data_IF_007625759081
#
_entry.id   IF_007625759081
#
_cell.length_a   1.000
_cell.length_b   1.000
_cell.length_c   1.000
_cell.angle_alpha   90.00
_cell.angle_beta   90.00
_cell.angle_gamma   90.00
#
_symmetry.space_group_name_H-M   'P 1'
#
loop_
_entity.id
_entity.type
_entity.pdbx_description
1 polymer ?
#
# COMPACT_ATOMS: atom_id res chain seq x y z
N UNK A 1 -15.01 39.50 -14.69
CA UNK A 1 -14.59 39.67 -13.24
C UNK A 1 -12.91 40.00 -13.68
N UNK A 2 -12.61 40.55 -12.19
CA UNK A 2 -11.25 40.97 -12.51
C UNK A 2 -10.48 39.80 -11.30
N UNK A 3 -9.86 39.03 -11.77
CA UNK A 3 -9.04 38.22 -11.25
C UNK A 3 -7.59 38.20 -10.89
N UNK A 4 -7.16 38.18 -9.55
CA UNK A 4 -5.72 38.48 -9.08
C UNK A 4 -4.85 37.01 -8.99
N UNK A 5 -4.07 36.80 -9.68
CA UNK A 5 -3.44 35.13 -9.45
C UNK A 5 -2.46 35.69 -8.32
N UNK A 6 -2.61 34.45 -7.26
CA UNK A 6 -1.61 34.39 -6.35
C UNK A 6 -0.52 33.60 -6.36
N UNK A 7 0.30 33.57 -5.48
CA UNK A 7 1.93 32.72 -5.72
C UNK A 7 1.18 31.25 -5.68
N UNK A 8 1.81 30.23 -5.87
CA UNK A 8 1.83 29.00 -5.75
C UNK A 8 1.80 28.45 -4.41
N UNK A 9 2.92 29.09 -3.61
CA UNK A 9 3.50 29.25 -2.12
C UNK A 9 1.73 29.56 -1.40
N UNK A 10 1.19 30.56 -1.66
CA UNK A 10 0.41 31.28 -0.77
C UNK A 10 -0.77 30.26 -1.49
N UNK A 11 -1.02 29.71 -2.51
CA UNK A 11 -2.19 28.96 -2.96
C UNK A 11 -2.42 27.59 -2.44
N UNK A 12 -1.16 27.46 -1.75
CA UNK A 12 -1.03 25.43 -0.80
C UNK A 12 -0.85 25.89 0.20
N UNK A 13 -0.52 27.36 0.79
CA UNK A 13 -1.40 27.43 2.56
C UNK A 13 -2.54 27.94 2.61
N UNK A 14 -3.50 27.91 1.53
CA UNK A 14 -5.50 27.90 1.86
C UNK A 14 -4.79 26.93 1.53
N UNK A 15 -4.53 25.85 0.52
CA UNK A 15 -5.19 24.55 0.45
C UNK A 15 -5.10 23.39 1.62
N UNK A 16 -3.79 24.04 2.14
CA UNK A 16 -3.33 22.85 3.83
C UNK A 16 -4.44 23.59 4.72
N UNK A 17 -4.57 24.90 4.82
CA UNK A 17 -5.29 25.70 5.99
C UNK A 17 -6.83 25.43 5.90
N UNK A 18 -7.45 24.65 5.07
CA UNK A 18 -8.97 24.54 4.65
C UNK A 18 -9.63 23.34 4.02
N UNK A 19 -8.91 22.95 3.69
CA UNK A 19 -9.55 21.13 2.91
C UNK A 19 -9.79 20.47 3.91
N UNK A 20 -8.51 20.18 5.14
CA UNK A 20 -8.79 19.13 6.19
C UNK A 20 -9.65 19.48 7.14
N UNK A 21 -10.76 19.29 7.22
CA UNK A 21 -11.80 19.06 8.41
C UNK A 21 -12.13 18.36 9.12
N UNK A 22 -11.64 17.45 9.29
CA UNK A 22 -10.91 16.11 10.03
C UNK A 22 -10.17 16.11 10.80
N UNK A 23 -10.09 16.25 12.10
CA UNK A 23 -8.76 16.70 13.24
C UNK A 23 -7.50 17.28 12.74
N UNK A 24 -7.03 18.05 13.86
CA UNK A 24 -6.40 19.16 14.00
C UNK A 24 -4.83 19.03 13.03
N UNK A 25 -4.91 18.35 11.69
CA UNK A 25 -3.85 18.32 11.01
C UNK A 25 -3.04 19.70 10.71
N UNK A 26 -2.21 20.04 11.15
CA UNK A 26 -1.44 21.14 10.57
C UNK A 26 -0.32 20.41 9.70
N UNK A 27 -0.79 20.29 8.37
CA UNK A 27 -0.18 19.74 7.23
C UNK A 27 0.75 21.33 7.18
N UNK A 28 2.16 20.75 7.33
CA UNK A 28 3.19 22.26 7.51
C UNK A 28 3.64 21.93 6.03
N UNK A 29 2.60 22.68 4.79
CA UNK A 29 3.61 22.78 3.77
C UNK A 29 4.67 23.31 3.94
N UNK A 30 6.05 22.40 3.66
CA UNK A 30 7.62 22.65 3.38
C UNK A 30 8.02 23.43 2.37
N UNK A 31 8.58 24.39 2.13
CA UNK A 31 8.66 24.90 1.54
C UNK A 31 9.82 25.81 1.87
N UNK A 32 10.72 26.77 0.91
CA UNK A 32 11.53 27.96 1.40
C UNK A 32 11.69 28.40 -0.47
N UNK A 33 11.64 29.67 0.10
CA UNK A 33 11.45 30.53 -0.89
C UNK A 33 12.85 31.41 -1.22
N UNK A 34 13.48 31.43 -2.38
CA UNK A 34 14.61 32.10 -2.71
C UNK A 34 14.23 33.07 -3.94
N UNK A 35 15.19 34.29 -3.43
CA UNK A 35 14.86 35.26 -4.68
C UNK A 35 16.44 35.76 -4.17
N UNK A 36 16.65 36.80 -5.63
CA UNK A 36 18.18 37.07 -5.09
C UNK A 36 18.95 37.53 -4.34
N UNK A 37 18.16 37.84 -3.60
CA UNK A 37 18.78 38.67 -2.13
C UNK A 37 18.32 37.35 -1.19
N UNK A 38 18.79 36.39 -1.25
CA UNK A 38 18.11 35.60 -0.40
C UNK A 38 19.51 35.05 0.17
N UNK A 39 20.10 35.27 1.86
CA UNK A 39 20.81 34.87 2.23
C UNK A 39 20.25 33.25 2.76
N UNK A 40 22.02 32.47 2.12
CA UNK A 40 21.27 30.96 2.32
C UNK A 40 22.30 30.24 3.69
N UNK A 41 22.56 31.07 4.55
CA UNK A 41 22.95 30.66 5.61
C UNK A 41 21.47 30.76 6.92
N UNK A 42 20.88 32.01 6.39
CA UNK A 42 20.07 32.31 7.38
C UNK A 42 18.54 31.44 6.83
N UNK A 43 18.80 30.71 5.29
CA UNK A 43 17.40 30.09 4.96
C UNK A 43 17.84 28.41 5.46
N UNK A 44 19.29 28.31 5.87
CA UNK A 44 19.46 27.04 6.25
C UNK A 44 19.16 26.50 7.67
N UNK A 45 19.21 27.84 8.70
CA UNK A 45 18.55 27.84 10.00
C UNK A 45 17.55 27.95 10.16
N UNK A 46 16.51 28.11 9.05
CA UNK A 46 14.70 28.16 8.75
C UNK A 46 14.35 26.81 8.75
N UNK A 47 14.97 26.11 7.55
CA UNK A 47 14.73 25.23 6.69
C UNK A 47 16.09 23.86 6.89
N UNK A 48 16.17 23.67 8.11
CA UNK A 48 17.41 22.34 7.97
C UNK A 48 17.12 21.18 7.51
N UNK A 49 15.85 21.22 6.95
CA UNK A 49 15.64 19.94 6.44
C UNK A 49 15.90 19.69 4.80
N UNK A 50 16.04 21.10 4.16
CA UNK A 50 17.02 21.08 3.02
C UNK A 50 18.80 20.38 2.98
N UNK A 51 19.07 20.11 3.63
CA UNK A 51 20.53 19.60 3.72
C UNK A 51 20.46 18.16 3.88
N UNK A 52 19.39 17.28 4.17
CA UNK A 52 18.90 15.82 4.08
C UNK A 52 18.20 15.28 3.55
N UNK A 53 17.38 16.13 2.58
CA UNK A 53 16.07 15.66 1.71
C UNK A 53 16.81 15.64 0.36
N UNK A 54 16.03 15.30 -0.64
CA UNK A 54 15.82 15.30 -1.92
C UNK A 54 14.38 16.45 -2.18
N UNK A 55 15.49 17.32 -3.30
CA UNK A 55 14.68 18.38 -3.36
C UNK A 55 14.28 18.60 -4.47
N UNK A 56 12.68 19.42 -4.89
CA UNK A 56 12.73 20.19 -6.02
C UNK A 56 12.52 21.83 -6.06
N UNK A 57 12.98 22.55 -7.16
CA UNK A 57 13.12 23.93 -7.29
C UNK A 57 12.27 24.07 -8.19
N UNK A 58 11.44 25.35 -8.63
CA UNK A 58 10.87 25.87 -9.61
C UNK A 58 10.56 27.09 -9.38
N UNK A 59 10.28 28.30 -10.53
CA UNK A 59 9.88 29.60 -10.42
C UNK A 59 8.92 30.04 -9.56
N UNK A 60 8.28 30.17 -8.70
CA UNK A 60 6.95 30.62 -8.52
C UNK A 60 6.69 31.91 -9.20
N UNK A 61 6.38 32.33 -10.20
CA UNK A 61 5.92 33.16 -10.95
C UNK A 61 4.59 33.14 -12.35
N UNK A 62 3.94 32.24 -11.73
CA UNK A 62 2.31 32.01 -12.57
C UNK A 62 3.04 31.42 -14.32
N UNK A 63 4.29 30.87 -14.18
CA UNK A 63 4.45 30.48 -15.61
C UNK A 63 4.05 29.09 -15.41
N UNK A 64 3.32 28.95 -16.82
CA UNK A 64 2.66 27.35 -16.96
C UNK A 64 3.75 26.66 -17.65
N UNK A 65 3.53 25.29 -17.44
CA UNK A 65 4.87 24.50 -18.84
C UNK A 65 6.01 24.14 -18.04
N UNK A 66 6.09 24.75 -16.87
CA UNK A 66 7.76 24.85 -16.68
C UNK A 66 8.43 23.99 -16.88
N UNK A 67 7.83 22.24 -16.52
CA UNK A 67 8.66 20.90 -16.78
C UNK A 67 9.16 21.08 -18.25
N UNK A 68 8.04 21.57 -18.90
CA UNK A 68 8.84 21.62 -21.07
C UNK A 68 9.52 22.90 -21.26
N UNK A 69 9.58 23.83 -20.39
CA UNK A 69 11.22 25.16 -20.33
C UNK A 69 11.84 24.79 -19.82
N UNK A 70 11.96 23.57 -19.29
CA UNK A 70 13.29 23.15 -18.60
C UNK A 70 13.64 24.08 -17.23
N UNK A 71 12.26 24.77 -16.75
CA UNK A 71 12.43 25.36 -15.07
C UNK A 71 11.75 24.47 -14.07
N UNK A 72 12.00 23.34 -14.21
CA UNK A 72 11.94 22.46 -13.09
C UNK A 72 12.89 22.05 -13.14
N UNK A 73 13.57 21.68 -11.57
CA UNK A 73 15.20 20.58 -11.09
C UNK A 73 13.81 19.55 -10.36
N UNK A 74 14.54 18.97 -10.50
CA UNK A 74 13.53 17.52 -9.71
C UNK A 74 14.85 16.82 -9.14
N UNK A 75 14.87 15.69 -7.60
CA UNK A 75 15.13 15.02 -7.37
C UNK A 75 16.77 15.38 -6.85
N UNK A 76 17.09 16.56 -6.29
CA UNK A 76 18.58 17.15 -6.36
C UNK A 76 19.18 17.52 -5.04
N UNK A 77 20.05 17.28 -4.76
CA UNK A 77 20.83 17.88 -3.31
C UNK A 77 20.44 18.98 -3.33
N UNK A 78 20.73 19.80 -2.10
CA UNK A 78 20.87 21.47 -1.80
C UNK A 78 22.07 22.25 -2.40
N UNK A 79 22.88 21.41 -2.88
CA UNK A 79 24.20 22.12 -3.70
C UNK A 79 23.46 21.65 -4.95
N UNK A 80 23.06 21.12 -5.71
CA UNK A 80 22.62 20.60 -6.62
C UNK A 80 21.37 21.68 -7.25
N UNK A 81 20.45 22.23 -6.36
CA UNK A 81 19.24 23.22 -6.26
C UNK A 81 20.19 24.59 -6.86
N UNK A 82 21.11 24.75 -5.79
CA UNK A 82 22.24 26.33 -5.65
C UNK A 82 22.73 26.20 -7.21
N UNK A 83 23.29 24.99 -7.83
CA UNK A 83 23.50 25.14 -8.75
C UNK A 83 22.49 25.27 -10.22
N UNK A 84 21.67 24.58 -9.79
CA UNK A 84 20.29 25.12 -11.08
C UNK A 84 19.98 25.95 -10.70
N UNK A 85 20.02 26.86 -9.81
CA UNK A 85 19.28 28.34 -9.78
C UNK A 85 20.59 29.13 -10.24
N UNK A 86 21.66 29.12 -10.04
CA UNK A 86 22.28 30.26 -10.59
C UNK A 86 22.80 30.73 -12.02
N UNK A 87 22.15 29.71 -13.01
CA UNK A 87 22.40 30.59 -14.64
C UNK A 87 20.41 30.73 -14.44
N UNK A 88 19.67 30.46 -13.72
CA UNK A 88 18.48 31.23 -13.76
C UNK A 88 17.94 32.25 -13.07
N UNK A 89 18.09 32.41 -12.11
CA UNK A 89 18.05 33.33 -10.43
C UNK A 89 18.38 34.79 -11.03
N UNK A 90 17.63 35.84 -10.97
CA UNK A 90 17.33 36.71 -11.77
C UNK A 90 17.91 37.08 -13.27
N UNK A 91 17.98 35.87 -13.78
CA UNK A 91 17.82 35.85 -15.15
C UNK A 91 16.59 36.31 -16.22
N UNK A 92 17.03 37.39 -17.16
CA UNK A 92 16.17 37.25 -18.00
C UNK A 92 14.98 35.72 -18.80
N UNK A 93 13.88 35.51 -18.51
CA UNK A 93 13.21 34.37 -19.72
C UNK A 93 12.16 34.82 -20.57
N UNK A 94 12.75 34.30 -21.57
CA UNK A 94 10.99 34.36 -22.65
C UNK A 94 10.20 33.28 -22.15
N UNK A 95 8.68 33.63 -22.00
CA UNK A 95 7.61 32.63 -21.73
C UNK A 95 6.89 32.99 -23.23
N UNK A 96 6.71 32.24 -23.92
CA UNK A 96 6.07 32.52 -25.25
C UNK A 96 6.31 34.04 -25.56
N UNK A 97 5.47 35.43 -25.59
CA UNK A 97 5.87 36.56 -26.07
C UNK A 97 5.73 37.37 -24.75
N UNK A 98 5.89 36.61 -23.34
CA UNK A 98 5.92 37.58 -22.27
C UNK A 98 7.85 37.24 -22.21
N UNK A 99 8.37 38.34 -21.46
CA UNK A 99 9.82 38.64 -21.44
C UNK A 99 9.91 39.47 -19.94
N UNK A 100 10.68 38.68 -18.95
CA UNK A 100 10.74 38.62 -17.92
C UNK A 100 12.31 38.29 -16.82
N UNK A 101 12.31 38.90 -15.49
CA UNK A 101 13.32 38.44 -14.66
C UNK A 101 12.67 37.38 -14.13
N UNK A 102 13.53 36.14 -13.40
CA UNK A 102 13.08 34.99 -13.18
C UNK A 102 13.61 35.66 -11.40
N UNK A 103 13.13 35.89 -10.79
CA UNK A 103 12.86 36.92 -9.32
C UNK A 103 12.92 35.34 -8.03
N UNK A 104 11.96 34.66 -7.89
CA UNK A 104 11.44 34.21 -6.90
C UNK A 104 10.90 32.76 -7.66
N UNK A 105 11.48 32.23 -6.54
CA UNK A 105 11.56 30.52 -6.89
C UNK A 105 11.27 29.97 -5.25
N UNK A 106 10.06 28.58 -5.62
CA UNK A 106 9.88 27.66 -4.56
C UNK A 106 10.87 26.57 -4.35
N UNK A 107 11.77 26.41 -3.15
CA UNK A 107 12.04 24.89 -2.96
C UNK A 107 11.23 23.76 -2.37
N UNK A 108 10.93 22.70 -2.50
CA UNK A 108 10.00 21.90 -1.92
C UNK A 108 10.62 20.34 -1.75
N UNK A 109 10.64 19.28 -0.67
CA UNK A 109 10.93 18.29 -0.54
C UNK A 109 10.39 17.67 -1.90
N UNK A 110 11.30 16.52 -2.54
CA UNK A 110 11.15 15.87 -3.37
C UNK A 110 10.37 14.43 -2.97
N UNK A 111 9.33 13.95 -3.47
CA UNK A 111 8.52 12.78 -3.47
C UNK A 111 8.60 11.68 -3.82
N UNK A 112 9.39 10.97 -4.14
CA UNK A 112 9.32 9.63 -5.18
C UNK A 112 7.81 9.23 -5.35
N UNK A 113 7.48 8.68 -6.61
CA UNK A 113 6.12 7.94 -7.08
C UNK A 113 6.09 7.66 -8.66
N UNK A 114 5.89 7.42 -9.02
CA UNK A 114 5.50 6.33 -10.01
C UNK A 114 4.60 7.63 -10.84
N UNK A 115 4.65 7.46 -12.49
CA UNK A 115 3.10 7.55 -13.08
C UNK A 115 1.97 7.43 -12.66
N UNK A 116 1.76 6.35 -12.30
CA UNK A 116 0.31 5.41 -12.30
C UNK A 116 -0.03 6.09 -10.67
N UNK A 117 -0.16 6.94 -10.20
CA UNK A 117 0.24 7.47 -8.61
C UNK A 117 0.00 9.27 -9.05
N UNK A 118 -0.12 9.96 -10.07
CA UNK A 118 -0.08 10.95 -10.77
C UNK A 118 -2.00 11.20 -11.40
N UNK A 119 -2.37 12.24 -10.36
CA UNK A 119 -3.62 11.89 -10.80
C UNK A 119 -3.70 14.22 -11.36
N UNK A 120 -4.83 14.33 -12.41
CA UNK A 120 -4.54 15.85 -12.25
C UNK A 120 -5.94 15.88 -12.25
N UNK A 121 -6.09 17.20 -11.54
CA UNK A 121 -7.30 18.35 -11.16
C UNK A 121 -7.32 19.56 -11.41
N UNK A 122 -8.26 20.06 -12.17
CA UNK A 122 -8.47 21.40 -12.27
C UNK A 122 -9.86 21.89 -11.72
N UNK A 123 -10.28 23.21 -11.41
CA UNK A 123 -11.41 24.11 -11.43
C UNK A 123 -11.25 25.73 -12.38
N UNK A 124 -12.42 25.41 -12.48
CA UNK A 124 -12.31 26.96 -13.33
C UNK A 124 -13.92 27.08 -13.56
N UNK A 125 -14.21 28.72 -13.36
CA UNK A 125 -15.06 29.49 -13.84
C UNK A 125 -15.42 29.95 -15.39
N UNK A 126 -16.71 29.35 -15.56
CA UNK A 126 -17.32 30.13 -16.58
C UNK A 126 -18.15 31.01 -16.81
N UNK A 127 -19.39 31.26 -17.63
CA UNK A 127 -20.16 32.01 -17.44
C UNK A 127 -21.75 30.88 -17.20
N UNK A 128 -21.66 29.84 -17.01
CA UNK A 128 -22.25 28.48 -16.99
C UNK A 128 -22.81 27.90 -15.70
N UNK A 129 -21.61 28.34 -15.24
CA UNK A 129 -21.04 27.65 -13.94
C UNK A 129 -20.00 27.32 -13.75
N UNK A 130 -19.06 26.79 -12.98
CA UNK A 130 -17.68 26.41 -13.04
C UNK A 130 -17.65 24.39 -13.31
N UNK A 131 -16.69 24.72 -14.00
CA UNK A 131 -16.19 23.18 -14.58
C UNK A 131 -15.24 22.45 -13.69
N UNK A 132 -15.46 21.07 -13.36
CA UNK A 132 -14.55 20.52 -12.66
C UNK A 132 -13.78 19.58 -13.71
N UNK A 133 -12.80 19.46 -13.70
CA UNK A 133 -11.58 18.84 -14.51
C UNK A 133 -11.38 17.90 -14.11
N UNK A 134 -10.82 16.45 -14.59
CA UNK A 134 -10.31 15.18 -13.44
C UNK A 134 -9.43 14.46 -14.98
N UNK A 135 -8.05 14.02 -14.77
CA UNK A 135 -7.47 12.85 -15.87
C UNK A 135 -6.44 12.17 -14.26
N UNK A 136 -6.73 10.69 -14.89
CA UNK A 136 -6.08 10.11 -14.05
C UNK A 136 -4.62 9.83 -14.07
N UNK A 137 -4.13 10.25 -15.49
CA UNK A 137 -2.69 10.90 -15.41
C UNK A 137 -2.75 12.42 -15.45
N UNK A 138 -1.40 12.43 -14.52
CA UNK A 138 -0.72 13.90 -13.77
C UNK A 138 -0.17 14.25 -14.44
N UNK A 139 0.80 15.10 -13.57
CA UNK A 139 2.57 15.22 -14.09
C UNK A 139 3.11 16.29 -15.26
N UNK A 140 4.25 16.35 -15.30
CA UNK A 140 5.10 16.60 -16.47
C UNK A 140 4.99 16.02 -17.72
N UNK A 141 4.63 14.71 -17.47
CA UNK A 141 4.95 13.91 -18.80
C UNK A 141 3.63 13.79 -19.35
N UNK A 142 2.00 13.96 -19.04
CA UNK A 142 1.07 13.60 -19.61
C UNK A 142 0.88 15.25 -20.58
N UNK A 143 1.46 15.84 -20.76
CA UNK A 143 1.33 16.71 -22.47
C UNK A 143 0.29 17.47 -21.65
N UNK A 144 -0.27 18.05 -23.07
CA UNK A 144 -1.93 18.98 -22.72
C UNK A 144 -3.00 18.11 -21.90
N UNK A 145 -2.87 18.36 -20.73
CA UNK A 145 -3.54 17.58 -19.95
C UNK A 145 -5.42 17.68 -19.61
N UNK A 146 -5.48 19.22 -19.93
CA UNK A 146 -6.76 19.88 -19.81
C UNK A 146 -7.45 19.86 -21.11
N UNK A 147 -7.00 18.91 -22.49
CA UNK A 147 -7.89 18.48 -23.77
C UNK A 147 -8.24 16.83 -23.38
N UNK A 148 -7.46 16.21 -22.52
CA UNK A 148 -7.69 14.20 -22.03
C UNK A 148 -8.87 14.44 -21.01
N UNK A 149 -8.56 15.66 -19.96
CA UNK A 149 -9.75 15.60 -18.73
C UNK A 149 -11.10 15.09 -19.47
N UNK A 150 -11.58 14.45 -17.98
CA UNK A 150 -12.88 14.65 -18.10
C UNK A 150 -13.42 15.34 -17.62
N UNK A 151 -14.78 16.42 -18.12
CA UNK A 151 -15.28 17.34 -17.67
C UNK A 151 -16.66 17.27 -16.58
N UNK A 152 -17.15 18.26 -16.19
CA UNK A 152 -18.76 17.88 -15.27
C UNK A 152 -18.64 19.50 -15.11
N UNK A 153 -19.79 20.10 -15.40
CA UNK A 153 -20.18 21.16 -15.64
C UNK A 153 -20.83 21.00 -14.19
N UNK A 154 -20.76 22.49 -13.20
CA UNK A 154 -21.56 22.36 -11.87
C UNK A 154 -22.01 24.00 -12.28
N UNK A 155 -23.23 23.89 -12.60
CA UNK A 155 -24.47 24.89 -12.92
C UNK A 155 -24.41 26.01 -11.65
N UNK A 156 -24.79 27.16 -11.97
CA UNK A 156 -24.64 28.07 -10.94
C UNK A 156 -25.78 27.78 -10.02
N UNK A 157 -25.86 28.36 -8.84
CA UNK A 157 -26.37 27.62 -7.91
C UNK A 157 -26.32 26.24 -7.56
N UNK A 158 -26.07 25.43 -8.27
CA UNK A 158 -26.06 23.59 -8.27
C UNK A 158 -24.52 23.72 -7.14
N UNK A 159 -24.96 22.28 -6.44
CA UNK A 159 -23.62 21.65 -5.48
C UNK A 159 -23.15 20.95 -6.34
N UNK A 160 -22.12 20.39 -5.92
CA UNK A 160 -20.99 19.37 -6.51
C UNK A 160 -20.97 18.17 -5.76
N UNK A 161 -22.32 17.06 -6.30
CA UNK A 161 -22.24 15.15 -5.15
C UNK A 161 -21.23 14.85 -6.12
N UNK A 162 -21.07 13.87 -4.71
CA UNK A 162 -20.16 13.01 -4.75
C UNK A 162 -20.46 11.61 -5.75
N UNK A 163 -21.17 11.21 -6.23
CA UNK A 163 -21.80 10.36 -7.10
C UNK A 163 -21.82 11.12 -8.33
N UNK A 164 -21.55 12.10 -8.83
CA UNK A 164 -21.50 12.74 -10.01
C UNK A 164 -19.77 12.53 -10.34
N UNK A 165 -19.13 13.18 -9.55
CA UNK A 165 -17.59 12.80 -9.51
C UNK A 165 -17.42 11.70 -10.00
N UNK A 166 -17.92 10.78 -8.81
CA UNK A 166 -17.72 8.99 -9.73
C UNK A 166 -17.96 8.72 -10.96
N UNK A 167 -19.18 8.85 -11.16
CA UNK A 167 -19.81 8.78 -12.63
C UNK A 167 -18.72 9.47 -13.62
N UNK A 168 -19.23 10.77 -13.80
CA UNK A 168 -18.72 11.07 -14.79
C UNK A 168 -17.17 12.06 -14.94
N UNK A 169 -16.46 12.13 -13.82
CA UNK A 169 -15.05 12.18 -13.70
C UNK A 169 -13.97 11.18 -13.44
N UNK A 170 -14.38 10.52 -12.64
CA UNK A 170 -13.43 9.30 -11.84
C UNK A 170 -13.87 8.09 -12.88
N UNK A 171 -14.07 8.24 -13.97
CA UNK A 171 -14.61 6.72 -14.74
C UNK A 171 -12.99 6.35 -15.40
N UNK A 172 -12.07 6.22 -15.19
CA UNK A 172 -10.52 6.08 -15.54
C UNK A 172 -10.02 6.01 -14.03
N UNK A 173 -10.42 6.53 -13.39
CA UNK A 173 -9.32 6.01 -11.75
C UNK A 173 -9.46 4.78 -11.36
N UNK A 174 -8.69 4.55 -10.72
CA UNK A 174 -8.31 3.12 -9.52
C UNK A 174 -9.49 3.21 -8.85
N UNK A 175 -10.33 1.63 -9.34
CA UNK A 175 -11.43 1.68 -8.17
C UNK A 175 -11.28 2.14 -6.67
N UNK A 176 -10.46 1.41 -6.05
CA UNK A 176 -9.46 1.53 -5.19
C UNK A 176 -9.63 2.85 -4.83
N UNK A 177 -9.30 3.62 -5.43
CA UNK A 177 -9.12 5.47 -5.26
C UNK A 177 -10.24 6.23 -5.33
N UNK A 178 -11.60 5.96 -5.59
CA UNK A 178 -12.38 6.72 -6.62
C UNK A 178 -13.13 7.06 -5.60
N UNK A 179 -13.56 6.18 -4.13
CA UNK A 179 -13.95 7.59 -2.97
C UNK A 179 -13.42 8.77 -2.44
N UNK A 180 -12.21 8.10 -2.32
CA UNK A 180 -10.95 8.97 -1.59
C UNK A 180 -10.73 10.28 -2.61
N UNK A 181 -11.14 9.88 -4.21
CA UNK A 181 -10.95 11.34 -4.88
C UNK A 181 -12.22 12.17 -5.14
N UNK A 182 -13.23 11.12 -5.29
CA UNK A 182 -14.27 12.39 -5.07
C UNK A 182 -14.52 12.84 -3.90
N UNK A 183 -14.36 12.39 -2.97
CA UNK A 183 -14.68 13.25 -1.08
C UNK A 183 -13.36 14.50 -1.70
N UNK A 184 -11.91 14.31 -1.95
CA UNK A 184 -11.02 15.15 -2.18
C UNK A 184 -11.47 16.79 -2.98
N UNK A 185 -12.24 16.03 -3.90
CA UNK A 185 -12.64 16.92 -5.69
C UNK A 185 -13.21 17.78 -4.64
N UNK A 186 -14.61 17.10 -3.92
CA UNK A 186 -15.74 17.81 -3.16
C UNK A 186 -14.79 19.28 -2.66
N UNK A 187 -14.46 18.51 -1.19
CA UNK A 187 -13.59 19.32 -0.93
C UNK A 187 -12.91 20.40 -0.90
N UNK A 188 -11.91 20.33 -2.82
CA UNK A 188 -11.54 20.51 -2.89
C UNK A 188 -12.14 22.20 -3.66
N UNK A 189 -13.39 21.74 -4.44
CA UNK A 189 -14.57 22.45 -5.22
C UNK A 189 -15.12 23.43 -4.03
N UNK A 190 -15.83 23.12 -3.10
CA UNK A 190 -16.15 23.87 -1.83
C UNK A 190 -15.17 24.96 -0.99
N UNK A 191 -13.85 24.67 -0.86
CA UNK A 191 -12.89 25.63 -1.18
C UNK A 191 -12.68 26.53 -2.04
N UNK A 192 -12.81 26.23 -3.58
CA UNK A 192 -12.87 26.84 -4.43
C UNK A 192 -14.05 27.99 -4.17
N UNK A 193 -15.25 27.89 -4.14
CA UNK A 193 -16.28 28.53 -4.51
C UNK A 193 -16.11 29.29 -2.70
N UNK A 194 -15.74 28.82 -1.61
CA UNK A 194 -15.78 29.59 -0.43
C UNK A 194 -14.51 30.62 -0.40
N UNK A 195 -13.36 30.55 -0.97
CA UNK A 195 -12.11 31.21 -1.35
C UNK A 195 -12.75 32.54 -2.69
N UNK A 196 -13.50 32.08 -3.33
CA UNK A 196 -14.15 32.59 -4.20
C UNK A 196 -12.70 32.79 -5.41
N UNK A 197 -11.94 31.65 -6.01
CA UNK A 197 -11.63 31.35 -6.84
C UNK A 197 -12.30 31.63 -7.99
N UNK A 198 -11.62 31.74 -9.17
CA UNK A 198 -12.02 31.47 -10.34
C UNK A 198 -11.08 30.29 -11.24
N UNK A 199 -10.67 29.95 -10.96
CA UNK A 199 -9.22 28.81 -11.37
C UNK A 199 -8.07 28.24 -10.63
N UNK A 200 -8.11 27.17 -10.12
CA UNK A 200 -7.66 26.41 -9.30
C UNK A 200 -6.84 25.06 -10.15
N UNK A 201 -5.95 24.69 -10.54
CA UNK A 201 -5.50 23.75 -11.11
C UNK A 201 -4.47 22.84 -9.86
N UNK A 202 -4.56 21.30 -9.72
CA UNK A 202 -3.33 20.68 -9.14
C UNK A 202 -2.63 19.61 -9.70
N UNK A 203 -1.67 19.67 -10.22
CA UNK A 203 -0.74 18.32 -10.74
C UNK A 203 0.61 18.73 -10.71
N UNK A 204 1.34 17.67 -10.36
CA UNK A 204 0.39 16.02 -10.08
C UNK A 204 -0.08 16.53 -8.81
N UNK A 205 -1.69 15.68 -8.52
CA UNK A 205 -2.31 15.18 -7.40
C UNK A 205 -1.54 13.82 -7.38
N UNK A 206 -0.90 13.40 -6.10
CA UNK A 206 -0.03 12.13 -5.30
C UNK A 206 -1.13 11.58 -4.23
N UNK A 207 -1.78 10.17 -4.06
CA UNK A 207 -2.23 10.09 -2.85
C UNK A 207 -1.58 8.86 -2.34
N UNK A 208 -1.33 8.97 -0.84
CA UNK A 208 -1.16 7.68 -0.31
C UNK A 208 -1.92 7.46 1.06
N UNK A 209 -2.57 6.35 1.45
CA UNK A 209 -3.63 6.40 2.35
C UNK A 209 -3.55 5.67 3.67
N UNK A 210 -2.34 5.47 3.93
CA UNK A 210 -2.45 4.23 5.03
C UNK A 210 -1.53 4.77 6.13
N UNK A 211 -0.80 5.61 5.95
CA UNK A 211 0.08 6.27 7.10
C UNK A 211 0.35 8.04 6.46
N UNK A 212 0.25 8.84 7.61
CA UNK A 212 1.15 9.92 6.93
C UNK A 212 2.00 10.34 8.35
N UNK A 213 3.19 10.58 8.14
CA UNK A 213 4.02 10.79 9.77
C UNK A 213 4.54 12.61 9.75
N UNK A 214 4.31 13.56 8.56
CA UNK A 214 4.14 14.62 8.31
C UNK A 214 3.98 15.50 9.61
N UNK A 215 2.66 15.06 10.16
CA UNK A 215 2.23 15.94 11.27
C UNK A 215 2.81 15.99 12.37
N UNK A 216 2.00 16.32 14.09
CA UNK A 216 2.36 16.66 15.39
C UNK A 216 2.98 15.10 15.75
N UNK A 217 1.83 13.94 15.32
CA UNK A 217 1.83 12.70 15.50
C UNK A 217 2.28 12.11 14.33
N UNK A 218 2.52 10.41 14.45
CA UNK A 218 1.86 9.46 13.53
C UNK A 218 0.71 9.25 13.34
N UNK A 219 0.05 9.17 11.96
CA UNK A 219 -0.85 8.45 11.49
C UNK A 219 -0.86 7.14 11.17
N UNK A 220 -2.14 6.31 11.35
CA UNK A 220 -2.12 4.86 10.66
C UNK A 220 -3.91 5.43 10.05
N UNK A 221 -4.03 5.03 8.92
CA UNK A 221 -5.38 5.00 8.20
C UNK A 221 -6.47 6.50 8.62
N UNK A 222 -5.59 7.09 9.23
CA UNK A 222 -6.58 8.88 9.57
C UNK A 222 -6.65 8.38 11.17
N UNK A 223 -6.48 7.20 11.90
CA UNK A 223 -5.96 7.26 13.72
C UNK A 223 -4.38 7.32 14.02
N UNK A 224 -4.67 8.95 14.91
CA UNK A 224 -3.58 9.14 15.20
C UNK A 224 -2.82 7.94 16.40
N UNK A 225 -1.55 8.09 16.62
CA UNK A 225 -0.97 6.88 17.12
C UNK A 225 -1.30 6.89 18.39
N UNK A 226 -1.59 7.92 19.09
CA UNK A 226 -1.63 7.91 20.78
C UNK A 226 -3.03 7.95 20.97
N UNK A 227 -4.19 7.39 19.84
CA UNK A 227 -5.52 6.72 20.05
C UNK A 227 -5.09 5.68 20.16
N UNK A 228 -4.56 4.88 18.90
CA UNK A 228 -4.55 3.78 18.98
C UNK A 228 -3.90 2.77 19.82
N UNK A 229 -2.90 3.38 20.56
CA UNK A 229 -2.61 2.71 22.24
C UNK A 229 -3.41 3.04 23.22
N UNK A 230 -4.18 4.23 23.06
CA UNK A 230 -5.25 4.88 24.32
C UNK A 230 -6.20 3.52 23.68
N UNK A 231 -6.91 3.32 22.71
CA UNK A 231 -8.23 2.06 22.41
C UNK A 231 -7.41 0.72 22.98
N UNK A 232 -6.15 0.84 22.98
CA UNK A 232 -5.89 -1.11 23.22
C UNK A 232 -6.00 -1.95 22.23
N UNK A 233 -5.68 -0.71 20.59
CA UNK A 233 -5.95 -1.80 19.55
C UNK A 233 -4.79 -2.88 19.20
N UNK A 234 -3.82 -3.11 19.65
CA UNK A 234 -3.37 -4.29 19.64
C UNK A 234 -2.17 -4.34 18.33
N UNK A 235 -1.46 -5.35 18.09
CA UNK A 235 -1.08 -5.23 16.78
C UNK A 235 -1.68 -5.88 15.65
N UNK A 236 -3.04 -6.81 15.91
CA UNK A 236 -3.87 -6.82 15.11
C UNK A 236 -4.98 -5.81 14.59
N UNK A 237 -5.26 -4.61 15.50
CA UNK A 237 -5.81 -3.48 15.26
C UNK A 237 -4.71 -2.84 14.08
N UNK A 238 -3.40 -2.12 14.41
CA UNK A 238 -2.21 -1.73 13.82
C UNK A 238 -2.73 -2.20 12.27
N UNK A 239 -2.37 -3.67 12.55
CA UNK A 239 -2.02 -4.35 10.98
C UNK A 239 -3.84 -4.17 10.31
N UNK A 240 -4.94 -3.56 11.16
CA UNK A 240 -6.00 -3.65 10.85
C UNK A 240 -6.43 -1.93 9.89
N UNK A 241 -5.82 -1.30 10.56
CA UNK A 241 -5.57 0.56 9.87
C UNK A 241 -4.58 0.09 8.74
N UNK A 242 -3.16 -0.48 8.59
CA UNK A 242 -2.78 -0.65 7.77
C UNK A 242 -2.82 -1.10 6.70
N UNK A 243 -3.67 -2.32 6.72
CA UNK A 243 -3.69 -2.91 5.93
C UNK A 243 -5.21 -3.43 5.00
N UNK A 244 -6.05 -2.91 5.80
CA UNK A 244 -7.24 -2.79 5.68
C UNK A 244 -8.17 -1.60 5.62
N UNK A 245 -7.32 -0.01 6.11
CA UNK A 245 -7.56 0.84 6.52
C UNK A 245 -9.52 0.74 7.01
N UNK A 246 -9.44 -0.16 8.29
CA UNK A 246 -10.61 -0.34 9.10
C UNK A 246 -10.08 -0.13 10.24
N UNK A 247 -10.86 0.26 11.13
CA UNK A 247 -10.69 -0.33 12.47
C UNK A 247 -11.80 -1.71 12.61
N UNK A 248 -11.39 -2.32 12.50
CA UNK A 248 -11.97 -4.12 12.72
C UNK A 248 -12.58 -3.96 13.99
N UNK A 249 -13.47 -5.19 14.03
CA UNK A 249 -13.51 -5.53 15.92
C UNK A 249 -12.79 -6.47 16.55
N UNK A 250 -12.95 -6.35 17.89
CA UNK A 250 -12.07 -6.77 18.77
C UNK A 250 -11.70 -8.38 18.44
N UNK A 251 -12.65 -8.75 18.10
CA UNK A 251 -12.45 -10.50 17.53
C UNK A 251 -11.60 -10.74 16.53
N UNK A 252 -11.45 -9.99 15.73
CA UNK A 252 -10.92 -9.60 14.27
C UNK A 252 -9.17 -8.88 14.70
N UNK A 253 -9.34 -8.10 15.84
CA UNK A 253 -7.73 -8.16 15.77
C UNK A 253 -6.99 -8.91 16.54
N UNK A 254 -7.90 -9.40 17.59
CA UNK A 254 -7.32 -10.69 18.31
C UNK A 254 -6.99 -11.98 17.51
N UNK A 255 -8.08 -12.50 16.80
CA UNK A 255 -7.57 -13.30 15.50
C UNK A 255 -6.61 -13.30 14.21
N UNK A 256 -6.10 -11.74 13.85
CA UNK A 256 -5.44 -11.45 13.42
C UNK A 256 -3.78 -12.09 14.50
N UNK A 257 -4.05 -11.69 15.76
CA UNK A 257 -3.12 -11.89 16.23
C UNK A 257 -2.65 -13.17 16.74
N UNK A 258 -3.41 -14.21 16.56
CA UNK A 258 -3.59 -15.33 16.51
C UNK A 258 -2.80 -16.33 15.38
N UNK A 259 -3.70 -15.84 14.51
CA UNK A 259 -2.44 -16.06 13.31
C UNK A 259 -1.40 -16.17 12.76
N UNK A 260 -0.94 -14.97 13.26
CA UNK A 260 0.83 -14.39 13.96
C UNK A 260 1.34 -15.16 14.44
N UNK A 261 0.89 -15.67 15.68
CA UNK A 261 1.07 -16.48 17.24
C UNK A 261 1.76 -18.01 16.31
N UNK A 262 0.31 -18.50 15.67
CA UNK A 262 0.45 -19.63 15.55
C UNK A 262 0.97 -20.29 14.17
N UNK A 263 1.62 -19.31 13.54
CA UNK A 263 2.22 -19.19 12.20
C UNK A 263 3.66 -18.73 12.61
N UNK A 264 4.46 -18.03 13.65
CA UNK A 264 5.39 -17.74 14.27
C UNK A 264 6.84 -18.39 13.70
N UNK A 265 6.93 -19.70 13.91
CA UNK A 265 7.84 -20.55 13.52
C UNK A 265 7.17 -22.12 13.15
N UNK A 266 8.21 -23.15 12.94
CA UNK A 266 7.66 -24.38 12.65
C UNK A 266 9.13 -25.20 12.64
N UNK A 267 10.42 -24.61 12.99
CA UNK A 267 11.54 -25.20 13.22
C UNK A 267 12.47 -25.06 12.34
N UNK A 268 13.40 -25.53 12.05
CA UNK A 268 14.71 -25.26 11.05
C UNK A 268 14.71 -25.82 9.88
N UNK A 269 13.70 -27.22 9.81
CA UNK A 269 13.71 -27.72 8.19
C UNK A 269 12.69 -27.20 7.30
N UNK A 270 11.84 -26.33 7.64
CA UNK A 270 11.37 -26.02 6.94
C UNK A 270 12.03 -24.97 6.01
N UNK A 271 12.30 -24.74 4.71
CA UNK A 271 12.49 -23.76 3.59
C UNK A 271 12.81 -22.69 4.06
N UNK A 272 12.56 -21.71 4.47
CA UNK A 272 12.93 -20.62 5.02
C UNK A 272 13.51 -20.41 6.05
N UNK A 273 13.10 -21.24 7.22
CA UNK A 273 14.31 -21.39 8.25
C UNK A 273 15.88 -21.57 8.04
N UNK A 274 15.36 -22.94 7.21
CA UNK A 274 16.57 -23.41 6.78
C UNK A 274 17.62 -22.32 5.94
N UNK A 275 17.25 -21.38 5.23
CA UNK A 275 17.91 -20.63 4.27
C UNK A 275 18.43 -20.00 5.15
N UNK A 276 17.33 -19.01 6.21
CA UNK A 276 18.11 -18.17 7.49
C UNK A 276 18.63 -18.48 7.95
N UNK A 277 19.22 -19.71 8.21
CA UNK A 277 20.59 -20.39 9.12
C UNK A 277 21.62 -20.64 8.27
N UNK A 278 21.63 -20.84 6.92
CA UNK A 278 22.81 -20.94 6.17
C UNK A 278 23.03 -19.84 6.18
N UNK A 279 22.17 -18.71 5.78
CA UNK A 279 23.41 -17.04 5.48
C UNK A 279 23.48 -16.52 6.65
N UNK A 280 23.13 -16.71 8.18
CA UNK A 280 23.27 -16.76 9.00
C UNK A 280 24.86 -17.05 9.43
N UNK A 281 24.75 -18.33 9.37
CA UNK A 281 26.13 -19.44 9.30
C UNK A 281 27.30 -18.70 8.14
N UNK A 282 26.83 -18.39 7.49
CA UNK A 282 27.49 -17.87 6.16
C UNK A 282 28.21 -16.39 6.42
N UNK A 283 27.63 -15.92 7.71
CA UNK A 283 28.27 -14.68 8.25
C UNK A 283 27.91 -13.11 7.78
N UNK A 284 26.67 -13.39 7.11
CA UNK A 284 25.48 -12.94 6.72
C UNK A 284 24.99 -11.73 7.98
N UNK A 285 24.25 -10.23 7.72
CA UNK A 285 23.70 -9.50 8.74
C UNK A 285 22.06 -10.32 8.88
N UNK A 286 21.65 -9.68 9.36
CA UNK A 286 19.57 -10.08 10.05
C UNK A 286 19.28 -9.66 8.46
N UNK A 287 19.39 -8.75 8.13
CA UNK A 287 18.47 -8.59 7.15
C UNK A 287 18.75 -8.97 5.83
N UNK A 288 19.74 -9.29 5.65
CA UNK A 288 19.67 -10.46 4.84
C UNK A 288 19.54 -11.72 4.77
N UNK A 289 19.83 -12.17 5.93
CA UNK A 289 19.81 -13.57 6.39
C UNK A 289 17.80 -14.10 6.15
N UNK A 290 17.36 -12.68 6.77
CA UNK A 290 15.78 -12.73 6.98
C UNK A 290 15.46 -12.62 5.48
N UNK A 291 15.96 -11.91 4.85
CA UNK A 291 15.02 -11.98 3.83
C UNK A 291 15.35 -13.13 2.77
N UNK A 292 16.55 -13.77 2.72
CA UNK A 292 16.68 -15.42 2.05
C UNK A 292 15.78 -16.25 1.97
N UNK A 293 15.37 -16.24 3.48
CA UNK A 293 14.38 -17.09 4.12
C UNK A 293 12.96 -16.79 3.26
N UNK A 294 13.00 -15.13 3.84
CA UNK A 294 11.34 -15.20 3.31
C UNK A 294 11.22 -15.37 1.89
N UNK A 295 12.11 -15.14 0.59
CA UNK A 295 12.57 -15.70 -0.54
C UNK A 295 12.01 -16.94 -0.50
N UNK A 296 11.87 -18.01 0.45
CA UNK A 296 11.29 -19.17 0.05
C UNK A 296 9.55 -19.27 -0.05
N UNK A 297 9.01 -18.40 0.33
CA UNK A 297 7.53 -18.46 0.89
C UNK A 297 6.83 -17.93 -0.78
N UNK A 298 5.92 -19.40 -0.78
CA UNK A 298 5.33 -19.13 -2.27
C UNK A 298 4.36 -20.52 -2.20
N UNK A 299 4.00 -20.85 -3.26
CA UNK A 299 3.18 -21.90 -3.68
C UNK A 299 3.13 -22.82 -2.94
N UNK A 300 4.80 -23.35 -2.45
CA UNK A 300 4.78 -24.46 -1.97
C UNK A 300 5.04 -24.52 -0.47
N UNK A 301 5.79 -23.84 0.06
CA UNK A 301 5.71 -23.00 1.20
C UNK A 301 5.42 -21.88 1.79
N UNK A 302 4.59 -21.54 2.62
CA UNK A 302 3.95 -21.00 3.27
C UNK A 302 2.68 -19.88 2.64
N UNK A 303 2.87 -19.76 1.32
CA UNK A 303 2.10 -19.04 0.14
C UNK A 303 1.09 -19.71 -0.16
N UNK A 304 0.24 -20.49 1.03
CA UNK A 304 -0.70 -21.33 0.59
C UNK A 304 -2.26 -20.64 1.09
N UNK A 305 -2.25 -19.64 1.67
CA UNK A 305 -3.19 -19.11 2.20
C UNK A 305 -4.40 -18.55 0.87
N UNK A 306 -3.79 -17.90 0.13
CA UNK A 306 -4.39 -16.39 -0.60
C UNK A 306 -4.84 -18.17 -1.50
N UNK A 307 -4.10 -18.94 -2.04
CA UNK A 307 -4.99 -20.08 -2.88
C UNK A 307 -5.75 -21.07 -2.33
N UNK A 308 -5.48 -20.82 -1.31
CA UNK A 308 -6.58 -21.68 -0.41
C UNK A 308 -8.23 -20.90 -0.35
N UNK A 309 -7.98 -19.58 -0.07
CA UNK A 309 -8.96 -18.73 -0.24
C UNK A 309 -9.73 -19.01 -1.51
N UNK A 310 -8.98 -18.85 -2.27
CA UNK A 310 -9.46 -18.46 -3.43
C UNK A 310 -10.18 -19.69 -3.96
N UNK A 311 -9.38 -20.97 -3.87
CA UNK A 311 -10.29 -22.15 -4.42
C UNK A 311 -11.34 -22.53 -3.13
N UNK A 312 -11.26 -22.97 -2.45
CA UNK A 312 -12.38 -22.63 -1.48
C UNK A 312 -13.72 -21.77 -1.61
N UNK A 313 -13.66 -20.28 -1.50
CA UNK A 313 -14.53 -19.37 -2.01
C UNK A 313 -14.88 -19.94 -3.38
N UNK A 314 -14.27 -19.94 -4.39
CA UNK A 314 -15.20 -20.44 -6.02
C UNK A 314 -15.51 -21.45 -5.87
N UNK A 315 -15.24 -22.45 -5.23
CA UNK A 315 -16.02 -23.64 -5.06
C UNK A 315 -17.14 -23.33 -4.11
N UNK A 316 -17.41 -22.76 -3.21
CA UNK A 316 -18.78 -22.45 -2.36
C UNK A 316 -19.39 -21.49 -3.24
N UNK A 317 -19.38 -20.44 -3.66
CA UNK A 317 -19.74 -19.24 -4.37
C UNK A 317 -20.47 -19.95 -5.78
N UNK A 318 -20.27 -20.80 -6.55
CA UNK A 318 -20.60 -21.89 -7.50
C UNK A 318 -21.00 -22.49 -6.98
N UNK A 319 -21.51 -22.88 -5.74
CA UNK A 319 -22.65 -23.72 -4.98
C UNK A 319 -22.37 -25.39 -5.48
N UNK A 320 -21.34 -25.52 -5.81
CA UNK A 320 -20.97 -26.84 -5.96
C UNK A 320 -21.00 -27.56 -4.38
N UNK A 321 -20.96 -28.81 -4.68
CA UNK A 321 -21.20 -29.40 -3.11
C UNK A 321 -19.60 -29.84 -2.87
N UNK A 322 -19.27 -30.14 -1.70
CA UNK A 322 -17.90 -30.11 -1.18
C UNK A 322 -17.23 -31.80 -1.98
N UNK A 323 -18.17 -32.51 -2.17
CA UNK A 323 -17.61 -34.37 -2.86
C UNK A 323 -17.80 -33.65 -4.34
N UNK A 324 -18.40 -33.05 -5.01
CA UNK A 324 -18.14 -33.06 -6.33
C UNK A 324 -16.68 -32.05 -7.05
N UNK A 325 -16.67 -30.68 -5.74
CA UNK A 325 -15.64 -29.97 -5.86
C UNK A 325 -13.76 -30.70 -5.54
N UNK A 326 -13.90 -31.94 -4.91
CA UNK A 326 -12.89 -32.72 -4.59
C UNK A 326 -12.83 -33.72 -5.78
N UNK A 327 -13.73 -34.02 -6.45
CA UNK A 327 -14.07 -35.12 -7.77
C UNK A 327 -13.51 -34.64 -8.32
N UNK A 328 -13.70 -32.73 -9.07
CA UNK A 328 -13.01 -32.16 -9.94
C UNK A 328 -12.00 -31.71 -10.08
N UNK A 329 -11.26 -31.27 -8.68
CA UNK A 329 -9.56 -31.07 -8.41
C UNK A 329 -9.08 -32.21 -8.77
N UNK A 330 -9.64 -33.72 -8.51
CA UNK A 330 -8.56 -35.16 -8.55
C UNK A 330 -8.60 -35.11 -9.75
N UNK A 331 -10.01 -35.18 -11.28
CA UNK A 331 -10.45 -34.97 -12.27
C UNK A 331 -9.10 -33.97 -13.12
N UNK A 332 -9.02 -33.11 -12.64
CA UNK A 332 -8.08 -31.98 -13.36
C UNK A 332 -6.67 -32.17 -12.77
N UNK A 333 -6.30 -33.36 -11.60
CA UNK A 333 -4.73 -33.29 -11.63
C UNK A 333 -4.36 -32.11 -10.44
N UNK A 334 -4.93 -31.19 -10.21
CA UNK A 334 -4.85 -30.12 -9.29
C UNK A 334 -5.12 -30.87 -7.95
N UNK A 335 -4.34 -29.89 -7.04
CA UNK A 335 -3.93 -30.26 -5.69
C UNK A 335 -5.08 -29.30 -4.86
N UNK A 336 -5.65 -29.41 -4.09
CA UNK A 336 -6.48 -28.55 -3.03
C UNK A 336 -5.56 -27.78 -2.19
N UNK A 337 -5.48 -26.63 -2.33
CA UNK A 337 -4.84 -25.82 -1.70
C UNK A 337 -4.80 -25.61 -0.62
N UNK A 338 -4.68 -25.72 0.73
CA UNK A 338 -5.12 -25.71 2.01
C UNK A 338 -5.72 -27.21 2.90
N UNK A 339 -4.76 -28.34 1.80
CA UNK A 339 -5.25 -29.66 1.95
C UNK A 339 -3.71 -30.22 1.78
N UNK A 340 -3.38 -31.14 3.21
CA UNK A 340 -2.32 -32.02 3.34
C UNK A 340 -1.81 -30.99 3.93
N UNK A 341 -1.14 -32.38 4.58
CA UNK A 341 0.12 -32.11 5.39
C UNK A 341 1.47 -33.17 5.65
N UNK A 342 2.59 -33.08 5.91
CA UNK A 342 3.76 -33.89 5.49
C UNK A 342 3.57 -35.08 6.99
N UNK A 343 3.55 -34.01 8.41
CA UNK A 343 3.91 -35.02 9.72
C UNK A 343 2.41 -35.37 10.12
N UNK A 344 1.77 -33.66 10.36
CA UNK A 344 0.03 -34.03 10.68
C UNK A 344 -0.75 -34.91 9.96
N UNK A 345 -1.82 -35.46 10.69
CA UNK A 345 -2.84 -36.51 10.08
C UNK A 345 -3.77 -35.87 11.28
N UNK A 346 -4.77 -36.81 10.91
CA UNK A 346 -6.13 -37.27 11.92
C UNK A 346 -5.33 -37.65 13.09
N UNK A 347 -4.43 -38.72 13.19
CA UNK A 347 -4.02 -39.63 14.16
C UNK A 347 -2.95 -38.36 14.49
N UNK A 348 -2.19 -37.52 13.87
CA UNK A 348 -1.44 -36.59 15.02
C UNK A 348 -2.19 -35.26 14.36
N UNK A 349 -3.27 -34.51 15.07
CA UNK A 349 -3.78 -33.39 14.59
C UNK A 349 -3.04 -32.42 14.87
N UNK A 350 -3.27 -31.30 14.31
CA UNK A 350 -2.53 -30.36 14.29
C UNK A 350 -2.93 -29.11 15.35
N UNK A 351 -2.89 -28.88 16.47
CA UNK A 351 -2.99 -28.08 17.50
C UNK A 351 -3.46 -26.97 17.49
N UNK A 352 -2.32 -26.37 16.27
CA UNK A 352 -2.72 -24.83 15.63
C UNK A 352 -3.92 -24.90 15.02
N UNK A 353 -4.90 -25.66 14.27
CA UNK A 353 -6.22 -25.50 13.35
C UNK A 353 -6.94 -25.74 14.84
N UNK A 354 -6.78 -26.34 15.46
CA UNK A 354 -7.98 -26.52 16.34
C UNK A 354 -7.94 -25.36 17.48
N UNK A 355 -6.96 -24.92 18.02
CA UNK A 355 -6.64 -23.68 18.62
C UNK A 355 -7.39 -22.75 18.04
N UNK A 356 -7.03 -22.44 16.42
CA UNK A 356 -8.39 -21.05 15.72
C UNK A 356 -9.68 -21.79 15.54
N UNK A 357 -9.49 -23.13 15.39
CA UNK A 357 -11.18 -23.36 14.82
C UNK A 357 -11.75 -23.19 16.25
N UNK A 358 -11.18 -23.39 17.90
CA UNK A 358 -12.35 -23.27 18.48
C UNK A 358 -12.21 -21.12 18.65
N UNK A 359 -11.21 -21.01 19.06
CA UNK A 359 -11.83 -19.09 18.66
C UNK A 359 -12.55 -18.85 17.44
N UNK A 360 -12.15 -18.90 16.40
CA UNK A 360 -13.47 -18.28 15.41
C UNK A 360 -14.81 -19.31 15.77
N UNK A 361 -15.32 -20.08 15.89
CA UNK A 361 -16.26 -21.13 16.13
C UNK A 361 -17.50 -20.03 17.37
N UNK A 362 -16.29 -20.15 18.49
CA UNK A 362 -16.64 -19.23 19.59
C UNK A 362 -17.27 -17.66 19.51
N UNK A 363 -16.49 -16.55 18.32
CA UNK A 363 -16.21 -15.51 18.45
C UNK A 363 -16.98 -14.93 17.01
N UNK A 364 -16.97 -15.60 15.82
CA UNK A 364 -17.20 -14.90 15.02
C UNK A 364 -18.65 -15.11 14.44
N UNK A 365 -19.49 -13.78 13.59
CA UNK A 365 -20.94 -13.92 13.76
C UNK A 365 -21.38 -15.03 12.89
N UNK A 366 -20.44 -15.35 11.65
CA UNK A 366 -20.63 -16.34 10.65
C UNK A 366 -19.34 -17.05 9.94
N UNK A 367 -19.52 -18.26 9.44
CA UNK A 367 -18.15 -19.23 9.33
C UNK A 367 -18.78 -19.90 7.79
N UNK A 368 -19.52 -19.26 6.84
CA UNK A 368 -19.74 -20.91 6.16
C UNK A 368 -18.91 -21.36 5.66
N UNK A 369 -17.93 -20.48 4.67
CA UNK A 369 -16.92 -20.91 3.94
C UNK A 369 -15.73 -21.99 4.73
N UNK A 370 -15.45 -21.92 6.24
CA UNK A 370 -15.02 -22.73 6.95
C UNK A 370 -15.85 -24.04 7.38
N UNK A 371 -16.95 -23.94 7.25
CA UNK A 371 -17.59 -25.00 7.68
C UNK A 371 -17.59 -25.95 6.01
N UNK A 372 -17.38 -25.54 5.02
CA UNK A 372 -17.98 -25.86 3.67
C UNK A 372 -15.86 -26.55 3.69
N UNK A 373 -15.26 -26.15 4.01
CA UNK A 373 -13.99 -26.71 4.37
C UNK A 373 -13.68 -27.91 4.80
N UNK A 374 -14.63 -27.42 6.33
CA UNK A 374 -14.62 -28.76 7.39
C UNK A 374 -14.99 -30.28 6.60
N UNK A 375 -16.25 -30.12 5.91
CA UNK A 375 -16.79 -30.84 4.97
C UNK A 375 -15.94 -31.48 3.94
N UNK A 376 -15.17 -31.03 3.04
CA UNK A 376 -14.13 -31.14 2.10
C UNK A 376 -13.13 -32.20 3.00
N UNK A 377 -12.61 -31.69 4.24
CA UNK A 377 -11.46 -32.43 5.20
C UNK A 377 -11.97 -33.66 5.49
N UNK A 378 -13.49 -34.16 6.00
CA UNK A 378 -13.84 -35.56 6.06
C UNK A 378 -13.90 -36.10 5.10
N UNK A 379 -14.18 -35.99 3.69
CA UNK A 379 -14.15 -36.42 2.76
C UNK A 379 -12.28 -36.78 2.11
N UNK A 380 -12.16 -36.02 2.13
CA UNK A 380 -10.19 -35.79 1.90
C UNK A 380 -9.48 -37.19 2.90
N UNK A 381 -9.94 -37.23 3.99
CA UNK A 381 -9.11 -37.83 5.26
C UNK A 381 -9.78 -39.30 5.30
N UNK A 382 -10.56 -39.46 4.55
CA UNK A 382 -11.37 -40.74 4.26
C UNK A 382 -10.34 -41.25 3.06
N UNK A 383 -9.80 -40.54 1.93
CA UNK A 383 -9.22 -40.89 1.40
C UNK A 383 -7.66 -41.50 1.72
N UNK A 384 -7.19 -40.44 2.44
CA UNK A 384 -5.99 -40.49 3.05
C UNK A 384 -5.64 -39.82 4.45
N UNK A 385 -5.11 -40.29 5.58
CA UNK A 385 -5.56 -39.61 6.93
C UNK A 385 -4.44 -38.32 7.04
N UNK A 386 -3.07 -37.98 6.01
CA UNK A 386 -2.82 -37.14 6.21
C UNK A 386 -3.21 -35.77 5.30
N UNK A 387 -4.46 -35.97 4.36
CA UNK A 387 -4.95 -34.73 3.62
C UNK A 387 -5.90 -33.94 4.37
N UNK A 388 -5.63 -33.66 5.59
CA UNK A 388 -6.27 -32.62 6.62
C UNK A 388 -6.61 -31.11 6.03
N UNK A 389 -7.72 -30.40 6.54
CA UNK A 389 -7.25 -29.24 6.36
C UNK A 389 -5.80 -28.17 7.24
N UNK A 390 -4.99 -27.76 6.78
CA UNK A 390 -3.95 -27.55 7.42
C UNK A 390 -4.03 -25.99 7.77
N UNK A 391 -2.98 -25.59 8.65
CA UNK A 391 -3.18 -23.78 8.89
C UNK A 391 -3.28 -23.62 8.01
N UNK A 392 -2.64 -23.22 6.97
CA UNK A 392 -2.88 -22.82 6.01
C UNK A 392 -4.51 -22.40 4.86
N UNK A 393 -4.64 -23.71 4.90
CA UNK A 393 -6.18 -23.70 4.38
C UNK A 393 -7.47 -23.45 5.61
N UNK A 394 -6.89 -23.51 6.63
CA UNK A 394 -7.61 -22.94 7.67
C UNK A 394 -7.30 -21.62 7.48
N UNK A 395 -6.49 -20.74 8.34
CA UNK A 395 -5.97 -19.72 8.59
C UNK A 395 -7.04 -18.85 7.02
N UNK A 396 -6.72 -19.08 5.76
CA UNK A 396 -7.29 -18.58 4.66
C UNK A 396 -9.17 -18.59 4.71
N UNK A 397 -9.41 -19.22 5.08
CA UNK A 397 -11.06 -19.97 4.70
C UNK A 397 -11.71 -18.67 6.17
N UNK A 398 -10.80 -18.81 7.16
CA UNK A 398 -11.58 -18.39 8.58
C UNK A 398 -11.38 -17.04 7.85
N UNK A 399 -10.15 -16.51 7.05
CA UNK A 399 -9.95 -14.57 7.00
C UNK A 399 -11.34 -14.03 6.00
N UNK A 400 -11.18 -15.65 5.24
CA UNK A 400 -12.87 -15.23 4.43
C UNK A 400 -14.16 -14.65 5.09
N UNK A 401 -14.00 -15.82 5.58
CA UNK A 401 -15.64 -15.76 6.64
C UNK A 401 -15.31 -13.82 7.41
N UNK A 402 -14.05 -13.66 7.80
CA UNK A 402 -13.97 -12.46 8.71
C UNK A 402 -13.99 -11.80 7.82
N UNK A 403 -13.54 -11.47 6.80
CA UNK A 403 -13.76 -10.07 5.63
C UNK A 403 -15.03 -10.24 5.51
N UNK A 404 -15.87 -11.41 5.17
CA UNK A 404 -17.15 -11.30 4.13
C UNK A 404 -18.22 -10.70 5.36
N UNK A 405 -17.83 -11.33 6.84
CA UNK A 405 -18.66 -11.50 7.44
C UNK A 405 -18.88 -10.26 8.95
N UNK A 406 -17.36 -9.64 8.83
CA UNK A 406 -17.04 -8.33 9.93
C UNK A 406 -17.83 -7.44 9.98
N UNK A 407 -18.64 -6.79 9.17
CA UNK A 407 -19.57 -6.04 8.81
C UNK A 407 -18.38 -4.57 8.50
N UNK A 408 -17.37 -5.05 8.28
CA UNK A 408 -16.37 -3.57 7.96
C UNK A 408 -15.67 -3.72 6.51
N UNK A 409 -16.37 -4.13 5.69
CA UNK A 409 -16.75 -4.67 4.46
C UNK A 409 -17.49 -4.61 3.55
N UNK A 410 -17.74 -4.47 2.29
CA UNK A 410 -18.93 -5.08 1.56
C UNK A 410 -18.20 -6.50 0.26
N UNK A 411 -18.74 -7.10 -0.23
CA UNK A 411 -18.60 -8.22 -0.63
C UNK A 411 -17.18 -8.11 -1.55
N UNK A 412 -17.28 -7.11 -2.50
CA UNK A 412 -16.21 -6.53 -3.59
C UNK A 412 -15.29 -6.48 -2.72
N UNK A 413 -15.32 -5.63 -1.88
CA UNK A 413 -13.95 -5.47 -1.09
C UNK A 413 -13.59 -6.47 -0.59
N UNK A 414 -13.68 -7.31 0.29
CA UNK A 414 -13.41 -8.58 0.90
C UNK A 414 -12.97 -9.57 -0.29
N UNK A 415 -13.19 -9.66 -1.59
CA UNK A 415 -13.16 -10.21 -2.63
C UNK A 415 -11.30 -9.81 -3.04
N UNK A 416 -11.67 -8.34 -3.17
CA UNK A 416 -10.07 -7.68 -4.03
C UNK A 416 -9.12 -7.74 -2.70
N UNK A 417 -9.12 -7.74 -1.53
CA UNK A 417 -8.03 -8.16 -0.22
C UNK A 417 -7.87 -9.72 -0.47
N UNK A 418 -8.48 -10.52 -1.25
CA UNK A 418 -8.14 -12.01 -1.39
C UNK A 418 -7.16 -12.01 -2.41
N UNK A 419 -7.72 -10.99 -3.67
CA UNK A 419 -6.98 -11.21 -5.02
C UNK A 419 -6.04 -10.78 -5.27
N UNK A 420 -5.61 -9.66 -4.17
CA UNK A 420 -4.16 -8.99 -4.06
C UNK A 420 -3.42 -9.32 -3.20
N UNK A 421 -3.51 -10.30 -2.49
CA UNK A 421 -2.92 -11.42 -1.83
C UNK A 421 -2.51 -10.95 -0.53
N UNK A 422 -3.27 -10.76 0.56
CA UNK A 422 -3.32 -9.52 1.60
C UNK A 422 -3.08 -11.00 2.38
N UNK A 423 -3.73 -12.44 2.63
CA UNK A 423 -3.67 -13.29 3.47
C UNK A 423 -1.86 -13.77 3.32
N UNK A 424 -1.43 -13.86 2.32
CA UNK A 424 0.02 -14.60 2.48
C UNK A 424 1.21 -13.82 2.92
N UNK A 425 0.34 -12.03 3.03
CA UNK A 425 1.19 -11.01 4.24
C UNK A 425 1.17 -11.75 5.83
N UNK A 426 -0.08 -12.42 6.41
CA UNK A 426 -0.11 -12.90 7.70
C UNK A 426 0.99 -13.82 8.18
N UNK A 427 1.08 -14.82 7.12
CA UNK A 427 2.02 -15.76 7.06
C UNK A 427 3.52 -15.07 7.05
N UNK A 428 3.80 -14.15 5.98
CA UNK A 428 5.42 -13.75 5.92
C UNK A 428 5.27 -13.08 6.95
N UNK A 429 4.73 -12.06 7.52
CA UNK A 429 4.67 -11.35 8.63
C UNK A 429 5.10 -12.33 10.12
N UNK A 430 4.17 -13.32 10.16
CA UNK A 430 3.99 -14.24 11.54
C UNK A 430 5.73 -14.83 11.20
N UNK A 431 6.03 -15.73 10.32
CA UNK A 431 7.11 -16.12 10.51
C UNK A 431 8.29 -15.64 10.40
N UNK A 432 8.47 -14.61 9.94
CA UNK A 432 9.62 -13.31 10.20
C UNK A 432 10.23 -13.71 11.81
N UNK A 433 8.99 -13.75 12.51
CA UNK A 433 9.50 -13.82 13.64
C UNK A 433 10.19 -14.93 14.47
N UNK A 434 10.16 -15.98 14.17
CA UNK A 434 10.67 -17.35 13.87
C UNK A 434 12.20 -17.10 12.64
N UNK A 435 12.36 -16.78 12.08
CA UNK A 435 13.01 -16.63 10.88
C UNK A 435 14.54 -15.33 11.54
N UNK A 436 14.12 -14.30 12.30
CA UNK A 436 14.80 -13.83 12.85
C UNK A 436 15.35 -14.44 14.56
N UNK A 437 14.61 -15.30 14.94
CA UNK A 437 14.87 -16.23 15.94
C UNK A 437 16.08 -17.01 15.63
N UNK A 438 15.74 -17.89 14.11
CA UNK A 438 16.72 -18.64 14.05
C UNK A 438 18.11 -17.79 13.88
N UNK A 439 18.21 -16.97 12.82
CA UNK A 439 19.06 -15.53 13.04
C UNK A 439 19.90 -15.66 14.29
N UNK A 440 19.52 -15.26 15.35
CA UNK A 440 20.17 -14.81 16.24
C UNK A 440 20.50 -16.23 17.23
N UNK A 441 19.73 -17.09 17.15
CA UNK A 441 20.22 -18.46 17.80
C UNK A 441 21.38 -19.21 16.75
N UNK A 442 22.03 -18.58 15.55
CA UNK A 442 23.10 -19.53 15.10
C UNK A 442 24.06 -18.19 15.17
N UNK A 443 23.70 -16.98 15.55
CA UNK A 443 25.00 -16.05 16.21
C UNK A 443 25.26 -16.06 17.47
N UNK A 444 24.23 -16.47 18.13
CA UNK A 444 24.85 -17.20 19.39
C UNK A 444 25.12 -18.50 19.87
N UNK A 445 24.98 -18.70 18.76
CA UNK A 445 25.62 -20.51 18.92
C UNK A 445 27.27 -20.34 18.05
N UNK A 446 27.61 -19.29 17.32
CA UNK A 446 28.96 -18.96 16.81
C UNK A 446 28.90 -19.89 15.41
N UNK A 447 27.84 -20.32 15.02
CA UNK A 447 27.62 -21.92 14.26
C UNK A 447 28.39 -21.11 13.23
N UNK A 448 29.40 -21.88 12.64
CA UNK A 448 30.69 -21.54 11.37
C UNK A 448 30.04 -22.18 9.92
N UNK A 449 30.49 -21.51 9.03
CA UNK A 449 29.70 -21.99 7.28
C UNK A 449 29.33 -22.85 6.92
N UNK A 450 28.49 -23.28 6.29
CA UNK A 450 27.74 -24.29 6.19
C UNK A 450 27.76 -24.95 5.03
N UNK A 451 28.29 -26.55 4.11
CA UNK A 451 28.36 -26.89 3.30
C UNK A 451 27.61 -28.46 3.16
N UNK A 452 26.62 -28.48 2.03
CA UNK A 452 25.94 -29.11 1.95
C UNK A 452 26.51 -30.91 2.04
N UNK A 453 26.19 -31.92 2.52
CA UNK A 453 27.02 -33.12 2.40
C UNK A 453 27.00 -34.09 1.33
N UNK A 454 28.03 -34.78 0.82
CA UNK A 454 28.38 -34.93 -0.49
C UNK A 454 27.22 -36.44 -0.82
N UNK A 455 27.09 -36.76 0.23
CA UNK A 455 26.11 -38.07 0.36
C UNK A 455 24.73 -37.90 0.23
N UNK A 456 24.43 -37.00 0.46
CA UNK A 456 22.86 -36.12 -0.15
C UNK A 456 22.97 -35.83 -1.51
N UNK A 457 24.27 -35.65 -2.31
CA UNK A 457 23.75 -35.53 -3.53
C UNK A 457 24.13 -36.27 -4.75
N UNK A 458 23.31 -36.45 -5.60
CA UNK A 458 23.34 -37.36 -6.83
C UNK A 458 23.85 -36.44 -8.15
N UNK A 459 25.23 -36.74 -7.83
CA UNK A 459 26.10 -36.19 -9.05
C UNK A 459 25.86 -36.86 -10.67
N UNK A 460 24.72 -36.55 -11.57
CA UNK A 460 24.87 -37.05 -12.48
C UNK A 460 25.28 -36.11 -14.13
N UNK A 461 26.68 -36.25 -14.08
CA UNK A 461 27.42 -35.36 -14.98
C UNK A 461 27.52 -36.11 -16.69
N UNK A 462 27.61 -35.25 -17.73
CA UNK A 462 27.51 -36.36 -18.68
C UNK A 462 28.89 -36.91 -19.19
N UNK A 463 28.55 -38.19 -19.70
CA UNK A 463 30.19 -39.02 -19.81
C UNK A 463 30.82 -38.83 -20.63
N UNK A 464 30.34 -37.85 -22.07
CA UNK A 464 30.66 -37.23 -23.26
C UNK A 464 31.96 -36.27 -23.29
N UNK A 465 31.67 -35.39 -22.16
CA UNK A 465 32.67 -34.54 -21.64
C UNK A 465 34.16 -34.96 -21.17
N UNK A 466 34.09 -36.64 -20.38
CA UNK A 466 35.12 -36.88 -20.02
C UNK A 466 36.16 -37.30 -20.87
N UNK A 467 36.79 -36.51 -21.73
CA UNK A 467 37.99 -36.71 -22.35
C UNK A 467 39.15 -37.13 -21.71
#
# INVERSE_FOLDING_TARGET
MSAKAISEQTGKELLYKYICTTSAIQNRFRYARVTPDTDWDHLLQDHPWLLSQRLVVKPDQLIKRRGKLGLVGVNLTLDGVKSWLKPRLGQEALVGKARGLLKNFLIEPFVPHSQAEEFYVCIYATREGDYVLFHHEGGVDVGDVDAKAQKLLVGVDEKLNPEDIKKHLLVHAPKDKKEILASFISGLFNLYEDLYFTYLEINPLVMTSICDERGQELIYAGMPITEVFKEEMGIGGVLGLLWFQRRLPKYSCQFIEMCLMVTADHGPAVSGAHNTIICARAGKDLVSSLTSGLLTIGDRFGGALDAAAKMFSKAFDSGIIPMEFVNKMKKEGKLIMGIGHRVKSINNPDMRVQILKDYVKQHFPATPLLDYALEVEKITTSKKPNLILNVDGFIGVAFVDMLRNCGSFTREEADEYIDIGALNGIFVLGRSMGFIGHYLDQKRLKQGLYRHPWDDISYVLPEHMSM
#
